data_IF_931013014267
#
_entry.id   IF_931013014267
#
_cell.length_a   1.000
_cell.length_b   1.000
_cell.length_c   1.000
_cell.angle_alpha   90.00
_cell.angle_beta   90.00
_cell.angle_gamma   90.00
#
_symmetry.space_group_name_H-M   'P 1'
#
loop_
_entity.id
_entity.type
_entity.pdbx_description
1 polymer ?
#
# COMPACT_ATOMS: atom_id res chain seq x y z
N UNK A 1 -89.94 12.19 12.35
CA UNK A 1 -89.21 12.47 11.29
C UNK A 1 -87.93 12.84 10.99
N UNK A 2 -87.85 14.43 11.83
CA UNK A 2 -87.00 15.26 11.65
C UNK A 2 -86.13 14.27 12.96
N UNK A 3 -85.68 13.67 13.85
CA UNK A 3 -84.80 12.85 14.67
C UNK A 3 -84.05 11.98 13.82
N UNK A 4 -84.79 10.95 12.67
CA UNK A 4 -83.79 10.11 12.08
C UNK A 4 -83.68 10.62 11.22
N UNK A 5 -83.98 11.71 10.42
CA UNK A 5 -82.87 12.54 9.18
C UNK A 5 -81.88 12.95 9.91
N UNK A 6 -81.80 13.37 11.16
CA UNK A 6 -80.26 13.46 11.58
C UNK A 6 -79.66 12.62 12.42
N UNK A 7 -79.79 11.30 12.55
CA UNK A 7 -79.05 10.19 13.15
C UNK A 7 -78.19 9.78 11.44
N UNK A 8 -79.25 10.09 10.42
CA UNK A 8 -79.23 9.41 8.95
C UNK A 8 -77.85 10.09 8.53
N UNK A 9 -78.18 11.46 9.01
CA UNK A 9 -76.55 12.42 7.77
C UNK A 9 -75.42 12.15 8.72
N UNK A 10 -75.86 11.93 10.22
CA UNK A 10 -74.55 11.60 11.14
C UNK A 10 -73.69 10.45 10.98
N UNK A 11 -74.64 9.40 10.63
CA UNK A 11 -74.05 8.05 10.36
C UNK A 11 -73.70 7.77 9.04
N UNK A 12 -73.80 8.60 7.86
CA UNK A 12 -73.37 8.83 6.77
C UNK A 12 -71.95 10.02 6.27
N UNK A 13 -71.93 10.76 7.40
CA UNK A 13 -70.35 11.68 7.78
C UNK A 13 -69.42 11.06 8.29
N UNK A 14 -69.59 10.09 9.16
CA UNK A 14 -68.54 9.28 9.63
C UNK A 14 -68.30 8.08 9.01
N UNK A 15 -68.79 7.32 7.90
CA UNK A 15 -68.58 6.71 7.27
C UNK A 15 -67.92 6.95 5.91
N UNK A 16 -68.05 8.35 5.79
CA UNK A 16 -67.59 9.08 4.32
C UNK A 16 -65.28 9.93 4.92
N UNK A 17 -66.09 10.04 6.01
CA UNK A 17 -64.10 10.40 7.02
C UNK A 17 -63.61 9.28 7.02
N UNK A 18 -63.78 7.98 7.81
CA UNK A 18 -63.35 6.54 8.00
C UNK A 18 -62.72 6.12 6.30
N UNK A 19 -63.21 6.17 5.09
CA UNK A 19 -62.90 6.07 4.06
C UNK A 19 -61.83 7.20 3.30
N UNK A 20 -62.12 8.54 3.70
CA UNK A 20 -60.94 9.29 3.32
C UNK A 20 -59.67 9.15 4.06
N UNK A 21 -59.79 8.33 4.92
CA UNK A 21 -58.88 8.06 6.23
C UNK A 21 -58.07 7.21 5.92
N UNK A 22 -58.59 5.82 5.46
CA UNK A 22 -57.96 4.79 4.99
C UNK A 22 -57.49 4.62 3.58
N UNK A 23 -57.51 4.99 2.83
CA UNK A 23 -56.95 5.96 1.50
C UNK A 23 -55.95 6.73 1.45
N UNK A 24 -55.94 7.45 2.54
CA UNK A 24 -54.55 8.66 2.62
C UNK A 24 -53.67 7.65 3.50
N UNK A 25 -53.85 6.57 4.34
CA UNK A 25 -53.15 5.70 4.91
C UNK A 25 -52.50 4.85 3.58
N UNK A 26 -53.30 4.05 3.22
CA UNK A 26 -52.99 3.45 1.89
C UNK A 26 -52.14 3.82 1.34
N UNK A 27 -52.48 4.92 0.38
CA UNK A 27 -51.41 5.56 -0.31
C UNK A 27 -49.88 6.18 -0.12
N UNK A 28 -50.29 6.30 1.96
CA UNK A 28 -48.54 6.54 2.04
C UNK A 28 -47.99 5.37 2.58
N UNK A 29 -48.93 3.89 3.06
CA UNK A 29 -47.95 2.83 2.91
C UNK A 29 -47.26 2.70 1.70
N UNK A 30 -48.26 2.86 0.74
CA UNK A 30 -47.42 2.37 -0.82
C UNK A 30 -46.34 3.21 -1.29
N UNK A 31 -46.30 4.64 -0.54
CA UNK A 31 -45.12 5.51 -1.02
C UNK A 31 -43.51 4.98 0.19
N UNK A 32 -44.07 4.51 1.29
CA UNK A 32 -43.36 3.97 1.67
C UNK A 32 -42.37 2.91 1.10
N UNK A 33 -43.50 1.69 1.41
CA UNK A 33 -43.17 0.47 0.36
C UNK A 33 -42.46 0.60 -0.94
N UNK A 34 -42.51 1.77 -1.56
CA UNK A 34 -41.68 2.10 -2.63
C UNK A 34 -40.70 2.81 -2.57
N UNK A 35 -40.54 3.57 -1.89
CA UNK A 35 -38.70 4.04 -0.95
C UNK A 35 -38.03 2.91 -0.48
N UNK A 36 -38.88 1.68 0.51
CA UNK A 36 -38.38 0.74 1.23
C UNK A 36 -37.77 -0.20 -0.44
N UNK A 37 -38.04 -0.51 -1.21
CA UNK A 37 -37.56 -1.00 -2.68
C UNK A 37 -36.63 -0.26 -3.34
N UNK A 38 -36.87 0.67 -3.26
CA UNK A 38 -35.97 1.91 -3.82
C UNK A 38 -34.45 1.82 -3.01
N UNK A 39 -34.55 1.86 -1.57
CA UNK A 39 -33.52 1.60 -0.77
C UNK A 39 -32.63 0.46 -0.68
N UNK A 40 -33.93 -0.46 -1.36
CA UNK A 40 -32.84 -2.24 -1.02
C UNK A 40 -32.08 -2.33 -2.19
N UNK A 41 -32.90 -1.64 -3.24
CA UNK A 41 -31.71 -2.28 -4.87
C UNK A 41 -30.35 -0.92 -4.34
N UNK A 42 -30.65 -0.04 -3.77
CA UNK A 42 -29.43 0.72 -3.50
C UNK A 42 -28.13 -0.24 -2.96
N UNK A 43 -29.19 -0.54 -1.74
CA UNK A 43 -27.87 -1.25 -0.71
C UNK A 43 -27.57 -2.82 -1.45
N UNK A 44 -28.51 -3.16 -2.86
CA UNK A 44 -27.51 -4.32 -2.91
C UNK A 44 -26.46 -3.76 -4.25
N UNK A 45 -26.63 -2.53 -4.91
CA UNK A 45 -25.56 -2.09 -5.63
C UNK A 45 -24.68 -1.74 -4.90
N UNK A 46 -24.47 -1.37 -3.65
CA UNK A 46 -23.30 -0.49 -3.06
C UNK A 46 -23.24 -1.68 -2.58
N UNK A 47 -23.42 -2.92 -1.56
CA UNK A 47 -22.80 -4.22 -1.69
C UNK A 47 -21.93 -4.47 -2.71
N UNK A 48 -22.14 -4.67 -3.91
CA UNK A 48 -21.83 -5.48 -4.92
C UNK A 48 -20.61 -3.93 -5.17
N UNK A 49 -20.96 -2.81 -5.48
CA UNK A 49 -19.36 -2.37 -5.77
C UNK A 49 -18.51 -2.34 -4.77
N UNK A 50 -19.14 -2.32 -3.27
CA UNK A 50 -17.99 -2.00 -2.37
C UNK A 50 -16.89 -3.88 -2.40
N UNK A 51 -17.79 -5.01 -2.69
CA UNK A 51 -17.11 -6.17 -3.01
C UNK A 51 -15.87 -6.26 -4.03
N UNK A 52 -16.81 -5.65 -5.40
CA UNK A 52 -16.01 -5.28 -6.34
C UNK A 52 -14.28 -4.28 -5.99
N UNK A 53 -15.01 -3.09 -5.14
CA UNK A 53 -13.79 -2.38 -5.33
C UNK A 53 -13.15 -3.14 -4.14
N UNK A 54 -12.80 -4.06 -3.04
CA UNK A 54 -12.03 -4.85 -2.26
C UNK A 54 -11.13 -5.62 -3.27
N UNK A 55 -12.46 -6.27 -4.21
CA UNK A 55 -11.45 -7.68 -4.95
C UNK A 55 -10.24 -6.73 -5.58
N UNK A 56 -10.66 -5.67 -6.07
CA UNK A 56 -9.50 -5.07 -7.19
C UNK A 56 -8.03 -4.80 -6.12
N UNK A 57 -8.78 -3.91 -4.71
CA UNK A 57 -8.12 -3.42 -3.93
C UNK A 57 -7.15 -4.82 -3.22
N UNK A 58 -7.51 -6.07 -3.55
CA UNK A 58 -6.80 -7.14 -2.98
C UNK A 58 -5.66 -7.68 -4.10
N UNK A 59 -6.49 -7.78 -5.31
CA UNK A 59 -5.75 -8.10 -6.42
C UNK A 59 -4.70 -7.01 -6.38
N UNK A 60 -4.55 -5.69 -6.86
CA UNK A 60 -3.82 -4.25 -6.66
C UNK A 60 -2.36 -5.16 -5.75
N UNK A 61 -3.28 -5.16 -4.32
CA UNK A 61 -1.93 -5.85 -3.11
C UNK A 61 -1.19 -7.11 -3.30
N UNK A 62 -1.99 -7.57 -4.33
CA UNK A 62 -1.14 -9.29 -4.43
C UNK A 62 -0.15 -8.97 -6.07
N UNK A 63 -0.50 -7.80 -7.26
CA UNK A 63 0.54 -7.65 -7.83
C UNK A 63 1.51 -6.71 -7.15
N UNK A 64 1.36 -6.08 -6.32
CA UNK A 64 2.57 -5.39 -5.74
C UNK A 64 3.33 -5.94 -4.76
N UNK A 65 3.15 -7.04 -4.09
CA UNK A 65 4.19 -8.32 -3.70
C UNK A 65 4.67 -9.27 -4.28
N UNK A 66 3.63 -9.14 -5.58
CA UNK A 66 4.55 -10.35 -6.55
C UNK A 66 5.07 -9.40 -7.53
N UNK A 67 5.51 -8.34 -7.52
CA UNK A 67 6.77 -7.64 -7.74
C UNK A 67 8.08 -7.26 -6.70
N UNK A 68 8.00 -8.15 -5.45
CA UNK A 68 9.04 -8.44 -4.84
C UNK A 68 9.64 -9.72 -4.50
N UNK A 69 10.66 -9.91 -5.34
CA UNK A 69 11.17 -11.49 -4.57
C UNK A 69 12.00 -11.69 -3.50
N UNK A 70 13.11 -11.20 -3.85
CA UNK A 70 13.94 -10.96 -2.56
C UNK A 70 14.29 -9.55 -2.19
N UNK A 71 15.36 -9.34 -1.06
CA UNK A 71 16.22 -8.42 -0.77
C UNK A 71 17.83 -9.06 -0.38
N UNK A 72 18.81 -8.49 -1.27
CA UNK A 72 20.05 -8.62 -0.46
C UNK A 72 20.36 -7.95 0.52
N UNK A 73 20.58 -7.69 1.89
CA UNK A 73 21.50 -7.13 2.70
C UNK A 73 22.76 -7.26 2.56
N UNK A 74 23.45 -5.80 2.31
CA UNK A 74 24.77 -5.63 2.34
C UNK A 74 25.35 -5.17 3.48
N UNK A 75 25.37 -6.34 4.68
CA UNK A 75 25.42 -5.70 6.06
C UNK A 75 27.16 -6.11 6.54
N UNK A 76 27.50 -5.88 7.73
CA UNK A 76 28.62 -6.29 8.65
C UNK A 76 28.85 -7.75 8.34
N UNK A 77 29.42 -8.28 7.37
CA UNK A 77 29.97 -9.59 7.31
C UNK A 77 29.72 -10.38 6.04
N UNK A 78 29.74 -9.57 4.83
CA UNK A 78 29.76 -9.25 3.55
C UNK A 78 30.33 -7.51 2.86
N UNK A 79 29.47 -6.66 3.19
CA UNK A 79 29.57 -5.60 3.20
C UNK A 79 29.24 -4.69 4.26
N UNK A 80 29.89 -4.25 4.83
CA UNK A 80 30.12 -3.03 5.95
C UNK A 80 30.95 -1.87 5.45
N UNK A 81 30.05 -1.02 5.51
CA UNK A 81 31.03 0.57 5.43
C UNK A 81 31.24 0.80 6.48
N UNK A 82 32.84 1.59 6.15
CA UNK A 82 33.38 2.07 7.45
C UNK A 82 32.72 3.56 8.02
N UNK A 83 32.73 4.08 9.20
CA UNK A 83 32.63 5.28 9.31
C UNK A 83 32.69 6.40 8.49
N UNK A 84 31.64 6.84 7.42
CA UNK A 84 31.98 8.04 6.61
C UNK A 84 32.49 8.10 5.52
N UNK A 85 32.72 6.45 5.11
CA UNK A 85 32.99 6.04 4.09
C UNK A 85 31.90 5.29 2.93
N UNK A 86 32.02 5.40 1.44
CA UNK A 86 31.14 4.88 0.42
C UNK A 86 31.67 3.83 -0.55
N UNK A 87 33.65 3.02 -0.74
CA UNK A 87 33.92 2.49 -1.16
C UNK A 87 33.39 1.24 -0.68
N UNK A 88 33.58 0.42 -1.61
CA UNK A 88 33.49 -0.91 -1.57
C UNK A 88 33.95 -1.92 -1.27
N UNK A 89 34.53 -2.57 -0.29
CA UNK A 89 35.33 -3.86 0.52
C UNK A 89 35.55 -4.81 -0.83
N UNK A 90 36.66 -5.65 -0.69
CA UNK A 90 36.97 -6.72 -1.70
C UNK A 90 35.87 -7.82 -1.50
N UNK A 91 35.08 -8.33 -0.08
CA UNK A 91 34.18 -8.86 0.37
C UNK A 91 32.98 -8.98 -0.65
N UNK A 92 32.44 -7.31 -0.39
CA UNK A 92 31.42 -6.76 -1.22
C UNK A 92 31.45 -6.81 -2.72
N UNK A 93 32.57 -6.60 -3.43
CA UNK A 93 32.91 -6.72 -5.02
C UNK A 93 32.54 -7.58 -5.10
N UNK A 94 33.44 -9.40 -4.58
CA UNK A 94 32.76 -10.61 -4.36
C UNK A 94 31.41 -11.04 -4.68
N UNK A 95 30.37 -10.80 -3.18
CA UNK A 95 28.99 -10.61 -3.86
C UNK A 95 28.13 -10.01 -4.02
N UNK A 96 28.68 -9.02 -4.99
CA UNK A 96 27.64 -8.34 -6.11
C UNK A 96 28.16 -8.71 -7.53
N UNK A 97 29.39 -9.11 -7.81
CA UNK A 97 30.17 -10.05 -8.89
C UNK A 97 28.94 -11.44 -9.37
N UNK A 98 29.05 -12.06 -7.53
CA UNK A 98 28.23 -13.47 -7.79
C UNK A 98 26.33 -13.40 -8.00
N UNK A 99 26.09 -11.91 -7.21
CA UNK A 99 24.63 -11.56 -7.54
C UNK A 99 24.63 -10.91 -9.27
N UNK A 100 25.53 -10.21 -9.96
CA UNK A 100 25.08 -10.47 -11.20
C UNK A 100 25.67 -11.34 -12.02
N UNK A 101 26.10 -12.43 -11.20
CA UNK A 101 26.29 -13.70 -12.45
C UNK A 101 25.06 -14.40 -12.29
N UNK A 102 24.27 -14.30 -11.23
CA UNK A 102 22.66 -14.83 -11.05
C UNK A 102 22.04 -14.54 -11.57
N UNK A 103 21.81 -12.90 -11.73
CA UNK A 103 20.75 -11.94 -12.32
C UNK A 103 20.85 -12.90 -13.54
N UNK A 104 21.85 -12.95 -14.51
CA UNK A 104 22.41 -12.88 -15.70
C UNK A 104 22.33 -14.76 -16.16
N UNK A 105 22.41 -15.53 -15.07
CA UNK A 105 21.94 -16.39 -15.45
C UNK A 105 20.73 -17.12 -15.76
N UNK A 106 19.51 -17.04 -14.48
CA UNK A 106 18.48 -16.82 -14.70
C UNK A 106 17.57 -15.99 -15.51
N UNK A 107 17.88 -15.52 -16.73
CA UNK A 107 17.32 -14.35 -17.89
C UNK A 107 16.21 -13.60 -17.32
N UNK A 108 16.64 -13.38 -16.15
CA UNK A 108 15.09 -12.80 -15.17
C UNK A 108 15.38 -11.49 -15.47
N UNK A 109 14.11 -11.04 -16.57
CA UNK A 109 13.87 -9.46 -16.54
C UNK A 109 13.20 -8.63 -14.77
N UNK A 110 14.18 -8.40 -13.81
CA UNK A 110 14.34 -8.05 -13.01
C UNK A 110 14.76 -6.17 -13.06
N UNK A 111 13.97 -5.82 -12.04
CA UNK A 111 14.47 -4.60 -11.83
C UNK A 111 15.25 -4.61 -9.78
N UNK A 112 16.40 -3.68 -10.41
CA UNK A 112 17.08 -3.30 -8.84
C UNK A 112 16.47 -2.12 -8.08
N UNK A 113 16.32 -2.09 -6.96
CA UNK A 113 16.43 -0.91 -6.29
C UNK A 113 17.15 -0.90 -5.10
N UNK A 114 18.15 -0.05 -5.37
CA UNK A 114 19.33 -0.11 -4.34
C UNK A 114 19.23 1.07 -3.33
N UNK A 115 18.91 0.54 -2.11
CA UNK A 115 18.80 1.39 -1.08
C UNK A 115 20.07 1.52 0.16
N UNK A 116 20.56 2.76 0.52
CA UNK A 116 21.45 3.36 0.76
C UNK A 116 21.09 4.16 2.49
N UNK A 117 21.70 2.86 3.62
CA UNK A 117 21.26 3.43 4.61
C UNK A 117 22.74 3.89 5.56
N UNK A 118 22.73 4.84 7.13
CA UNK A 118 23.67 5.83 7.21
C UNK A 118 22.94 4.57 9.47
N UNK A 119 24.27 5.04 9.66
CA UNK A 119 23.99 4.98 11.29
C UNK A 119 23.33 6.40 11.80
N UNK A 120 23.10 6.57 12.97
CA UNK A 120 22.25 8.43 13.16
C UNK A 120 23.55 8.99 13.78
N UNK A 121 24.79 8.89 13.34
CA UNK A 121 25.82 9.75 13.80
C UNK A 121 26.31 10.69 12.51
N UNK A 122 26.07 12.00 13.11
CA UNK A 122 26.11 13.45 11.98
C UNK A 122 24.26 14.16 11.70
N UNK A 123 24.80 14.96 10.75
CA UNK A 123 23.46 15.80 10.49
C UNK A 123 22.99 14.79 9.65
N UNK A 124 21.55 14.81 9.42
CA UNK A 124 20.53 13.97 8.37
C UNK A 124 20.52 14.47 7.13
N UNK A 125 20.79 15.50 6.81
CA UNK A 125 21.09 15.99 5.43
C UNK A 125 22.58 15.52 4.64
N UNK A 126 23.83 15.41 5.62
CA UNK A 126 24.72 14.40 5.23
C UNK A 126 25.07 12.51 5.14
N UNK A 127 23.56 12.41 6.23
CA UNK A 127 23.55 10.71 6.41
C UNK A 127 22.85 10.53 5.30
N UNK A 128 21.61 11.07 4.67
CA UNK A 128 21.30 11.07 3.30
C UNK A 128 22.07 11.00 1.95
N UNK A 129 23.01 11.81 1.94
CA UNK A 129 23.85 12.55 1.02
C UNK A 129 25.03 10.81 0.90
N UNK A 130 25.15 10.62 2.22
CA UNK A 130 26.55 9.59 2.15
C UNK A 130 25.55 8.30 2.09
N UNK A 131 24.61 8.07 2.17
CA UNK A 131 23.51 7.03 1.89
C UNK A 131 23.48 6.96 0.36
N UNK A 132 22.95 8.05 -0.47
CA UNK A 132 23.20 7.84 -1.78
C UNK A 132 24.10 7.26 -2.52
N UNK A 133 25.56 7.53 -1.69
CA UNK A 133 26.86 7.86 -2.19
C UNK A 133 27.62 6.43 -2.23
N UNK A 134 26.63 5.21 -1.06
CA UNK A 134 27.16 4.11 -0.88
C UNK A 134 26.35 3.16 -1.83
N UNK A 135 24.81 3.85 -2.32
CA UNK A 135 23.56 2.72 -3.10
C UNK A 135 24.53 3.34 -4.30
N UNK A 136 24.63 4.22 -4.77
CA UNK A 136 25.36 4.19 -6.19
C UNK A 136 26.78 3.60 -6.39
N UNK A 137 27.84 3.57 -5.12
CA UNK A 137 28.92 2.71 -5.27
C UNK A 137 28.18 1.14 -5.58
N UNK A 138 27.45 0.74 -5.01
CA UNK A 138 26.75 -0.39 -5.55
C UNK A 138 26.52 -0.65 -6.90
N UNK A 139 25.49 0.65 -7.58
CA UNK A 139 25.19 0.46 -8.59
C UNK A 139 26.48 0.58 -10.07
N UNK A 140 27.25 1.08 -9.72
CA UNK A 140 28.44 1.46 -10.75
C UNK A 140 29.10 0.41 -10.69
N UNK A 141 29.17 -1.07 -9.86
CA UNK A 141 29.75 -2.17 -9.63
C UNK A 141 28.93 -2.98 -10.35
N UNK A 142 27.40 -3.43 -10.32
CA UNK A 142 26.88 -3.86 -10.60
C UNK A 142 26.83 -3.62 -12.28
N UNK A 143 26.68 -2.50 -12.68
CA UNK A 143 26.71 -2.18 -13.90
C UNK A 143 28.09 -2.54 -14.41
N UNK A 144 29.14 -2.37 -13.66
CA UNK A 144 30.67 -2.79 -14.48
C UNK A 144 31.11 -4.41 -14.20
N UNK A 145 29.55 -5.39 -14.10
CA UNK A 145 29.46 -6.55 -13.97
C UNK A 145 28.39 -7.01 -15.13
N UNK A 146 27.92 -6.03 -15.80
CA UNK A 146 27.15 -6.20 -16.88
C UNK A 146 25.51 -6.21 -16.65
N UNK A 147 25.36 -5.30 -15.65
CA UNK A 147 23.78 -5.05 -15.55
C UNK A 147 23.68 -3.77 -16.33
N UNK A 148 22.40 -3.97 -16.68
CA UNK A 148 22.23 -2.52 -17.46
C UNK A 148 21.62 -1.59 -16.40
N UNK A 149 22.34 -0.35 -17.00
CA UNK A 149 21.84 0.68 -15.66
C UNK A 149 19.86 0.87 -16.07
N UNK A 150 19.63 0.77 -16.96
CA UNK A 150 17.96 1.21 -16.70
C UNK A 150 17.12 0.35 -15.73
N UNK A 151 17.80 -0.74 -15.61
CA UNK A 151 17.38 -1.58 -14.74
C UNK A 151 17.72 -1.53 -13.01
N UNK A 152 18.05 -0.65 -12.94
CA UNK A 152 19.04 0.01 -11.32
C UNK A 152 18.12 1.45 -11.28
N UNK A 153 17.82 1.65 -9.87
CA UNK A 153 17.51 2.27 -9.05
C UNK A 153 18.38 2.81 -7.75
N UNK A 154 18.91 3.62 -7.81
CA UNK A 154 19.44 4.24 -6.07
C UNK A 154 18.57 5.13 -5.26
N UNK A 155 18.20 4.79 -3.91
CA UNK A 155 17.97 6.12 -3.01
C UNK A 155 18.37 5.67 -1.59
N UNK A 156 17.86 6.52 -1.31
CA UNK A 156 18.88 7.05 0.55
C UNK A 156 17.98 7.12 1.38
N UNK A 157 18.01 6.35 2.26
CA UNK A 157 17.00 6.07 3.34
C UNK A 157 17.39 7.47 4.62
N UNK A 158 19.39 7.29 4.57
CA UNK A 158 20.12 8.21 5.68
C UNK A 158 19.91 7.43 6.77
N UNK A 159 19.71 8.13 7.51
CA UNK A 159 19.36 7.54 9.41
C UNK A 159 18.00 7.05 9.38
N UNK A 160 16.96 6.99 8.59
CA UNK A 160 15.65 7.22 9.08
C UNK A 160 14.82 5.56 9.12
N UNK A 161 15.99 4.37 8.50
CA UNK A 161 15.16 3.32 8.52
C UNK A 161 16.37 2.07 9.45
N UNK A 162 16.63 2.16 10.63
CA UNK A 162 17.81 1.82 11.10
C UNK A 162 17.00 0.17 11.39
N UNK A 163 17.86 -0.54 10.75
CA UNK A 163 17.21 -2.21 11.71
C UNK A 163 17.82 -2.65 12.82
N UNK A 164 18.52 -1.91 13.32
CA UNK A 164 19.17 -1.78 14.90
C UNK A 164 19.15 -0.89 15.66
N UNK A 165 19.54 -0.85 16.99
CA UNK A 165 19.36 0.44 18.12
C UNK A 165 20.78 1.38 17.56
N UNK A 166 20.89 2.59 17.37
CA UNK A 166 21.76 3.44 17.27
C UNK A 166 22.35 3.18 18.33
N UNK A 167 22.52 3.31 19.67
CA UNK A 167 23.44 2.79 20.58
C UNK A 167 24.07 2.85 21.21
N UNK A 168 24.55 1.45 20.84
CA UNK A 168 25.55 0.80 20.97
C UNK A 168 25.92 1.17 19.07
N UNK A 169 27.57 0.36 19.25
CA UNK A 169 28.42 0.61 18.32
C UNK A 169 28.14 -0.73 17.65
N UNK A 170 27.68 -1.80 17.58
CA UNK A 170 27.23 -2.95 17.06
C UNK A 170 25.76 -2.30 15.99
N UNK A 171 25.13 -1.80 16.55
CA UNK A 171 23.77 -1.21 16.26
C UNK A 171 24.31 -0.41 14.87
N UNK A 172 24.93 0.51 15.62
CA UNK A 172 25.52 1.45 14.48
C UNK A 172 25.95 0.63 13.37
N UNK A 173 26.93 -0.15 13.27
CA UNK A 173 27.71 -1.24 12.41
C UNK A 173 26.45 -1.78 11.55
N UNK A 174 25.52 -2.40 12.14
CA UNK A 174 24.06 -3.07 10.95
C UNK A 174 23.66 -1.76 10.32
N UNK A 175 23.67 -1.00 11.06
CA UNK A 175 22.65 0.39 10.53
C UNK A 175 23.29 1.17 9.20
N UNK A 176 24.89 1.07 8.83
CA UNK A 176 25.93 1.50 7.72
C UNK A 176 25.67 0.43 6.61
N UNK A 177 24.48 0.25 5.80
CA UNK A 177 24.28 -1.00 4.88
C UNK A 177 23.85 -0.31 3.59
N UNK A 178 23.60 -0.87 3.15
CA UNK A 178 23.30 -1.21 1.47
C UNK A 178 22.88 -2.75 1.22
N UNK A 179 20.98 -2.43 0.98
CA UNK A 179 20.08 -3.38 0.67
C UNK A 179 19.80 -3.29 -0.60
N UNK A 180 19.77 -4.72 -1.39
CA UNK A 180 19.64 -4.54 -3.29
C UNK A 180 18.40 -5.52 -3.29
N UNK A 181 17.60 -4.81 -3.32
CA UNK A 181 15.79 -5.08 -3.36
C UNK A 181 15.77 -5.57 -5.05
N UNK A 182 15.16 -7.15 -4.91
CA UNK A 182 15.27 -7.34 -6.60
C UNK A 182 13.58 -7.63 -6.75
N UNK A 183 13.05 -6.92 -7.63
CA UNK A 183 11.30 -6.73 -8.26
C UNK A 183 11.47 -7.34 -9.61
N UNK A 184 10.17 -7.88 -9.83
CA UNK A 184 9.70 -8.19 -10.95
C UNK A 184 8.66 -7.38 -11.91
#
# INVERSE_FOLDING_TARGET
MRQVKVMLVATLAIAVSGCATKSYIDERVAGLESRLDEHSVRLDQLTDTSRQALERATDAGVLAKGKFLYTIVLTHGGISFETDEYELSDGARSQLAELAGDLKGKNQNVYLEIQGHTDSTGPAVYNHHLGLMRAESVRRHLHAQGVALDRMATISYGEDAPVEPNDTANGRAMNRRVEVVVLI
#
